data_IF_434190585724
#
_entry.id   IF_434190585724
#
_cell.length_a   1.000
_cell.length_b   1.000
_cell.length_c   1.000
_cell.angle_alpha   90.00
_cell.angle_beta   90.00
_cell.angle_gamma   90.00
#
_symmetry.space_group_name_H-M   'P 1'
#
loop_
_entity.id
_entity.type
_entity.pdbx_description
1 polymer ?
#
# COMPACT_ATOMS: atom_id res chain seq x y z
N UNK A 1 -31.19 -3.32 -5.93
CA UNK A 1 -29.97 -2.64 -6.21
C UNK A 1 -29.69 -1.88 -4.85
N UNK A 2 -28.15 -1.70 -4.66
CA UNK A 2 -27.71 -1.24 -3.61
C UNK A 2 -27.34 0.38 -3.46
N UNK A 3 -28.36 1.29 -2.68
CA UNK A 3 -28.68 2.38 -2.06
C UNK A 3 -27.00 3.07 -1.41
N UNK A 4 -26.11 3.82 -2.19
CA UNK A 4 -25.24 4.17 -1.81
C UNK A 4 -25.71 5.60 -1.27
N UNK A 5 -25.01 6.39 0.08
CA UNK A 5 -24.99 7.72 0.27
C UNK A 5 -25.10 9.14 -0.64
N UNK A 6 -25.75 9.61 -0.13
CA UNK A 6 -25.43 11.22 -1.28
C UNK A 6 -24.03 11.27 -1.03
N UNK A 7 -23.62 11.34 -0.09
CA UNK A 7 -22.36 10.98 -0.21
C UNK A 7 -21.18 10.51 -1.11
N UNK A 8 -21.25 9.04 -1.13
CA UNK A 8 -20.33 8.61 -2.05
C UNK A 8 -20.76 8.98 -3.85
N UNK A 9 -22.67 9.19 -3.78
CA UNK A 9 -23.08 9.40 -5.12
C UNK A 9 -22.39 10.64 -5.48
N UNK A 10 -21.93 11.80 -4.90
CA UNK A 10 -21.46 12.85 -5.15
C UNK A 10 -19.71 12.25 -5.42
N UNK A 11 -19.04 11.67 -4.63
CA UNK A 11 -17.31 11.46 -4.96
C UNK A 11 -17.47 10.46 -6.50
N UNK A 12 -18.50 9.93 -6.37
CA UNK A 12 -18.51 8.97 -7.83
C UNK A 12 -18.62 10.11 -8.49
N UNK A 13 -19.29 10.58 -9.06
CA UNK A 13 -19.71 11.49 -10.12
C UNK A 13 -18.64 12.83 -10.47
N UNK A 14 -17.65 12.96 -8.97
CA UNK A 14 -16.78 13.85 -9.00
C UNK A 14 -15.42 12.68 -9.86
N UNK A 15 -15.07 11.79 -9.08
CA UNK A 15 -14.56 11.20 -9.43
C UNK A 15 -14.17 10.68 -10.66
N UNK A 16 -15.45 9.94 -11.68
CA UNK A 16 -15.61 9.86 -13.03
C UNK A 16 -15.15 10.79 -13.62
N UNK A 17 -16.00 11.87 -13.39
CA UNK A 17 -15.49 13.53 -14.34
C UNK A 17 -13.49 13.73 -14.39
N UNK A 18 -12.81 13.30 -12.98
CA UNK A 18 -11.76 13.47 -13.01
C UNK A 18 -11.43 12.89 -13.74
N UNK A 19 -11.28 11.04 -13.58
CA UNK A 19 -11.01 9.72 -14.54
C UNK A 19 -11.19 9.89 -16.46
N UNK A 20 -12.21 10.86 -16.69
CA UNK A 20 -12.34 11.03 -17.65
C UNK A 20 -11.83 12.10 -18.10
N UNK A 21 -11.53 13.45 -17.54
CA UNK A 21 -10.80 14.43 -17.78
C UNK A 21 -9.32 14.00 -17.51
N UNK A 22 -8.84 13.99 -17.00
CA UNK A 22 -7.33 14.00 -16.42
C UNK A 22 -6.53 12.51 -16.23
N UNK A 23 -7.65 11.22 -15.94
CA UNK A 23 -6.42 9.85 -16.13
C UNK A 23 -6.56 8.94 -17.54
N UNK A 24 -7.58 8.84 -17.95
CA UNK A 24 -7.89 8.24 -19.46
C UNK A 24 -6.89 8.83 -20.47
N UNK A 25 -7.20 10.06 -20.75
CA UNK A 25 -6.36 10.87 -21.73
C UNK A 25 -4.85 10.53 -21.79
N UNK A 26 -4.29 10.11 -20.73
CA UNK A 26 -2.88 10.27 -20.04
C UNK A 26 -1.99 8.83 -19.93
N UNK A 27 -3.03 8.19 -20.27
CA UNK A 27 -2.40 6.54 -20.20
C UNK A 27 -0.89 6.42 -21.12
N UNK A 28 -0.91 6.97 -22.34
CA UNK A 28 -0.04 7.02 -23.28
C UNK A 28 1.47 7.96 -22.54
N UNK A 29 0.79 8.92 -22.11
CA UNK A 29 2.01 9.98 -21.45
C UNK A 29 2.51 8.86 -20.06
N UNK A 30 1.65 8.94 -19.38
CA UNK A 30 2.38 7.79 -18.18
C UNK A 30 3.07 6.81 -18.58
N UNK A 31 3.01 5.87 -19.36
CA UNK A 31 3.79 4.78 -20.06
C UNK A 31 5.21 5.65 -20.71
N UNK A 32 4.74 6.44 -21.71
CA UNK A 32 6.19 6.97 -22.27
C UNK A 32 6.84 7.79 -21.17
N UNK A 33 6.56 8.75 -20.38
CA UNK A 33 7.34 9.34 -18.91
C UNK A 33 7.85 7.38 -18.15
N UNK A 34 6.88 6.48 -18.00
CA UNK A 34 7.77 5.08 -17.32
C UNK A 34 8.52 4.88 -18.10
N UNK A 35 9.11 4.81 -19.47
CA UNK A 35 9.94 4.03 -20.33
C UNK A 35 10.77 4.88 -20.46
N UNK A 36 11.08 6.62 -20.40
CA UNK A 36 11.74 7.27 -20.22
C UNK A 36 13.02 7.66 -19.24
N UNK A 37 12.04 7.07 -17.97
CA UNK A 37 12.51 7.20 -16.37
C UNK A 37 14.54 6.52 -16.40
N UNK A 38 14.91 7.86 -16.28
CA UNK A 38 16.17 7.47 -15.65
C UNK A 38 16.58 6.36 -14.59
N UNK A 39 15.72 6.41 -13.58
CA UNK A 39 15.52 5.10 -12.63
C UNK A 39 13.93 4.64 -13.03
N UNK A 40 14.34 3.43 -12.68
CA UNK A 40 12.79 2.32 -13.18
C UNK A 40 11.90 2.11 -11.96
N UNK A 41 12.37 2.89 -11.26
CA UNK A 41 11.57 2.78 -9.86
C UNK A 41 11.87 3.84 -9.14
N UNK A 42 11.60 5.46 -10.28
CA UNK A 42 11.56 7.05 -10.10
C UNK A 42 10.02 7.50 -10.07
N UNK A 43 9.70 8.22 -9.36
CA UNK A 43 8.83 9.12 -9.21
C UNK A 43 8.57 9.87 -10.66
N UNK A 44 7.11 9.44 -11.19
CA UNK A 44 6.96 10.10 -12.84
C UNK A 44 6.34 11.79 -12.52
N UNK A 45 6.79 12.62 -12.93
CA UNK A 45 6.04 14.11 -13.02
C UNK A 45 4.99 14.21 -13.44
N UNK A 46 4.16 13.41 -14.13
CA UNK A 46 2.55 12.98 -14.51
C UNK A 46 2.12 12.91 -12.94
N UNK A 47 2.80 11.73 -12.32
CA UNK A 47 1.94 11.59 -11.07
C UNK A 47 2.00 12.36 -9.81
N UNK A 48 2.97 13.52 -9.99
CA UNK A 48 2.46 14.63 -9.08
C UNK A 48 1.93 15.84 -9.61
N UNK A 49 1.63 16.11 -10.89
CA UNK A 49 0.74 16.99 -11.24
C UNK A 49 -0.70 16.48 -11.12
N UNK A 50 -1.17 14.90 -11.21
CA UNK A 50 -2.46 14.19 -10.91
C UNK A 50 -2.60 14.29 -9.66
N UNK A 51 -1.45 14.35 -8.92
CA UNK A 51 -1.76 14.43 -7.12
C UNK A 51 -2.78 15.57 -6.60
N UNK A 52 -1.54 16.84 -7.22
CA UNK A 52 -1.88 18.19 -6.90
C UNK A 52 -3.52 18.23 -7.47
N UNK A 53 -3.52 18.17 -8.46
CA UNK A 53 -5.41 18.22 -8.73
C UNK A 53 -6.64 17.15 -8.29
N UNK A 54 -6.01 16.37 -7.74
CA UNK A 54 -6.71 15.48 -7.35
C UNK A 54 -7.32 15.94 -5.61
N UNK A 55 -6.58 16.31 -5.01
CA UNK A 55 -5.93 17.04 -3.88
C UNK A 55 -7.16 18.41 -3.89
N UNK A 56 -6.69 19.33 -5.05
CA UNK A 56 -7.71 20.78 -5.09
C UNK A 56 -8.74 19.90 -5.34
N UNK A 57 -9.15 18.76 -5.92
CA UNK A 57 -10.56 18.62 -5.79
C UNK A 57 -11.21 17.95 -4.59
N UNK A 58 -10.40 17.75 -3.32
CA UNK A 58 -10.89 16.57 -2.65
C UNK A 58 -11.09 15.46 -2.93
N UNK A 59 -10.39 14.82 -3.82
CA UNK A 59 -10.31 13.48 -3.93
C UNK A 59 -9.47 12.87 -3.42
N UNK A 60 -9.24 12.56 -2.02
CA UNK A 60 -7.39 12.62 -1.23
C UNK A 60 -8.07 11.67 -0.04
N UNK A 61 -7.28 10.63 0.13
CA UNK A 61 -7.55 9.67 1.18
C UNK A 61 -8.73 8.97 1.35
N UNK A 62 -9.89 8.88 0.51
CA UNK A 62 -10.98 8.86 0.24
C UNK A 62 -11.72 7.19 1.02
N UNK A 63 -10.38 6.39 1.34
CA UNK A 63 -10.29 5.31 2.06
C UNK A 63 -10.68 5.07 3.31
N UNK A 64 -10.51 6.37 3.96
CA UNK A 64 -10.42 6.19 5.48
C UNK A 64 -11.80 6.05 6.12
N UNK A 65 -11.85 5.42 6.60
CA UNK A 65 -13.28 4.86 7.45
C UNK A 65 -14.10 5.65 8.38
N UNK A 66 -15.38 5.97 8.53
CA UNK A 66 -15.53 6.68 9.21
C UNK A 66 -15.32 6.70 11.29
N UNK A 67 -14.80 5.48 11.33
CA UNK A 67 -14.43 5.09 12.70
C UNK A 67 -12.75 5.75 12.75
N UNK A 68 -12.04 6.12 12.13
CA UNK A 68 -10.88 6.76 12.15
C UNK A 68 -11.43 8.33 11.24
N UNK A 69 -12.38 8.62 11.56
CA UNK A 69 -12.40 10.32 10.85
C UNK A 69 -12.06 11.35 11.09
N UNK A 70 -11.42 11.59 12.26
CA UNK A 70 -10.32 12.07 12.77
C UNK A 70 -8.75 12.76 11.72
N UNK A 71 -8.46 11.60 11.49
CA UNK A 71 -7.36 11.48 10.30
C UNK A 71 -8.04 12.13 8.68
N UNK A 72 -9.43 12.57 8.61
CA UNK A 72 -9.78 12.59 7.23
C UNK A 72 -10.27 13.39 7.23
N UNK A 73 -9.81 14.94 5.63
CA UNK A 73 -10.75 15.68 5.86
C UNK A 73 -12.69 15.93 5.90
N UNK A 74 -12.65 14.93 5.31
CA UNK A 74 -14.52 14.36 4.58
C UNK A 74 -14.75 13.55 5.39
N UNK A 75 -14.34 13.33 6.34
CA UNK A 75 -14.87 12.84 7.42
C UNK A 75 -15.62 10.77 7.37
N UNK A 76 -14.64 10.48 7.01
CA UNK A 76 -14.79 9.21 6.40
C UNK A 76 -15.68 8.40 5.49
N UNK A 77 -15.97 7.53 4.92
CA UNK A 77 -16.45 6.39 4.10
C UNK A 77 -16.51 5.25 4.53
N UNK A 78 -17.98 4.64 4.94
CA UNK A 78 -18.39 2.91 4.78
C UNK A 78 -16.99 2.13 3.77
N UNK A 79 -16.96 0.92 4.30
CA UNK A 79 -16.26 0.76 2.93
C UNK A 79 -17.11 0.06 1.67
N UNK A 80 -18.66 0.44 2.17
CA UNK A 80 -19.48 0.01 1.32
C UNK A 80 -19.68 1.53 0.36
N UNK A 81 -19.70 2.72 0.72
CA UNK A 81 -19.96 4.01 0.29
C UNK A 81 -18.24 4.13 -0.30
N UNK A 82 -17.54 3.61 0.22
CA UNK A 82 -15.64 3.56 -0.86
C UNK A 82 -15.75 2.58 -2.11
N UNK A 83 -16.72 1.45 -1.76
CA UNK A 83 -16.56 0.17 -3.07
C UNK A 83 -16.63 1.00 -4.56
N UNK A 84 -17.70 1.62 -4.73
CA UNK A 84 -18.20 2.13 -6.03
C UNK A 84 -16.46 3.04 -6.74
N UNK A 85 -16.00 4.20 -5.76
CA UNK A 85 -15.08 4.71 -5.80
C UNK A 85 -13.97 3.99 -6.17
N UNK A 86 -13.66 3.04 -5.00
CA UNK A 86 -12.45 2.25 -5.48
C UNK A 86 -12.55 1.07 -6.91
N UNK A 87 -13.40 0.68 -7.03
CA UNK A 87 -13.68 0.23 -8.65
C UNK A 87 -13.55 0.86 -9.64
N UNK A 88 -14.13 2.24 -9.40
CA UNK A 88 -13.64 3.66 -10.67
C UNK A 88 -11.86 4.01 -10.85
N UNK A 89 -11.63 3.94 -9.72
CA UNK A 89 -10.16 4.15 -9.72
C UNK A 89 -9.31 2.80 -10.28
N UNK A 90 -9.54 1.83 -9.66
CA UNK A 90 -8.90 0.64 -10.04
C UNK A 90 -9.23 0.31 -12.08
N UNK A 91 -9.89 0.76 -12.53
CA UNK A 91 -10.34 1.18 -14.00
C UNK A 91 -9.20 1.16 -14.88
N UNK A 92 -8.06 1.80 -13.58
CA UNK A 92 -6.52 1.95 -14.52
C UNK A 92 -5.54 2.11 -13.21
N UNK A 93 -4.73 0.64 -14.05
CA UNK A 93 -4.03 0.19 -12.08
C UNK A 93 -3.46 1.23 -11.58
N UNK A 94 -2.68 2.18 -12.44
CA UNK A 94 -1.73 3.20 -11.57
C UNK A 94 -2.67 4.42 -10.77
N UNK A 95 -3.56 4.30 -11.16
CA UNK A 95 -4.61 5.79 -10.53
C UNK A 95 -5.02 5.76 -9.19
N UNK A 96 -4.87 4.48 -8.34
CA UNK A 96 -5.54 4.81 -7.25
C UNK A 96 -4.57 5.74 -6.47
N UNK A 97 -3.51 5.36 -6.46
CA UNK A 97 -2.35 6.41 -6.13
C UNK A 97 -2.45 7.96 -6.57
N UNK A 98 -2.81 8.21 -7.53
CA UNK A 98 -3.50 9.86 -7.72
C UNK A 98 -4.10 9.99 -6.54
N UNK A 99 -5.19 9.37 -6.25
CA UNK A 99 -6.28 9.34 -4.84
C UNK A 99 -5.35 9.26 -3.37
N UNK A 100 -4.25 8.57 -3.56
CA UNK A 100 -3.53 8.31 -2.15
C UNK A 100 -4.63 7.02 -1.92
N UNK A 101 -4.80 6.66 -2.38
CA UNK A 101 -5.56 5.12 -2.60
C UNK A 101 -5.37 4.00 -2.20
N UNK A 102 -4.01 4.13 -3.11
CA UNK A 102 -3.62 2.66 -3.42
C UNK A 102 -2.81 1.47 -2.65
N UNK A 103 -1.94 0.76 -2.60
CA UNK A 103 -1.49 -0.72 -1.64
C UNK A 103 -0.10 -0.19 -1.99
N UNK A 104 0.65 -0.51 -0.73
CA UNK A 104 0.32 -0.76 0.20
C UNK A 104 0.05 -0.24 1.33
N UNK A 105 -0.03 1.66 0.50
CA UNK A 105 0.25 2.61 1.70
C UNK A 105 -1.28 2.65 2.58
N UNK A 106 -2.47 2.48 1.87
CA UNK A 106 -3.60 2.61 2.41
C UNK A 106 -3.90 1.56 3.64
N UNK A 107 -3.38 0.17 3.83
CA UNK A 107 -3.28 -0.54 4.99
C UNK A 107 -2.19 -0.37 5.93
N UNK A 108 -1.28 0.20 5.65
CA UNK A 108 0.24 0.61 6.45
C UNK A 108 -0.50 2.37 6.66
N UNK A 109 -1.19 3.33 6.73
CA UNK A 109 -1.81 4.21 6.72
C UNK A 109 -2.82 4.01 8.18
N UNK A 110 -3.47 3.33 7.71
CA UNK A 110 -4.49 2.15 8.89
C UNK A 110 -3.56 1.81 10.28
N UNK A 111 -2.67 0.55 9.76
CA UNK A 111 -2.07 -0.12 10.72
C UNK A 111 -1.54 1.78 11.44
N UNK A 112 -1.05 3.00 11.43
CA UNK A 112 -0.28 4.05 11.89
C UNK A 112 -1.51 4.72 12.86
N UNK A 113 -2.81 4.71 12.27
CA UNK A 113 -3.57 5.11 12.66
C UNK A 113 -4.45 4.51 13.71
N UNK A 114 -4.30 2.94 13.71
CA UNK A 114 -4.88 2.55 14.70
C UNK A 114 -3.52 1.97 15.61
N UNK A 115 -2.46 1.45 15.90
CA UNK A 115 -1.68 0.98 16.60
C UNK A 115 -0.69 1.92 16.79
N UNK A 116 -0.39 2.67 15.69
CA UNK A 116 0.40 3.93 16.33
C UNK A 116 0.78 5.09 17.21
N UNK A 117 2.19 5.03 17.99
CA UNK A 117 1.68 6.12 19.24
C UNK A 117 1.93 7.37 18.29
N UNK A 118 2.04 8.49 18.89
CA UNK A 118 1.93 9.65 18.61
C UNK A 118 2.89 9.89 17.84
N UNK A 119 4.13 9.71 18.59
CA UNK A 119 5.38 10.39 17.89
C UNK A 119 5.45 9.26 16.31
N UNK A 120 5.04 8.19 16.42
CA UNK A 120 5.15 7.45 15.05
C UNK A 120 4.05 7.92 13.96
N UNK A 121 3.08 8.37 14.38
CA UNK A 121 1.93 9.33 13.53
C UNK A 121 2.66 10.62 12.94
N UNK A 122 3.17 11.21 13.78
CA UNK A 122 3.60 12.71 13.43
C UNK A 122 4.77 12.34 12.43
N UNK A 123 5.67 11.47 12.60
CA UNK A 123 6.62 11.40 12.00
C UNK A 123 6.48 10.49 11.05
N UNK A 124 5.96 9.41 10.78
CA UNK A 124 5.34 8.49 9.07
C UNK A 124 3.87 8.96 8.58
N UNK A 125 2.73 9.05 9.70
CA UNK A 125 1.35 8.88 8.67
C UNK A 125 1.39 10.08 8.13
N UNK A 126 1.68 11.32 9.13
CA UNK A 126 1.55 12.84 8.80
C UNK A 126 2.30 12.58 7.10
N UNK A 127 2.82 12.68 6.69
CA UNK A 127 3.89 12.33 5.28
C UNK A 127 3.46 11.60 4.97
N UNK A 128 2.71 10.49 5.43
CA UNK A 128 1.85 9.82 4.43
C UNK A 128 0.35 10.08 3.99
N UNK A 129 -0.42 10.85 4.87
CA UNK A 129 -1.26 11.38 4.06
C UNK A 129 -1.64 12.49 3.59
N UNK A 130 -0.31 13.04 3.48
CA UNK A 130 -0.30 14.14 2.37
C UNK A 130 0.41 13.66 1.01
N UNK A 131 0.80 12.46 1.32
CA UNK A 131 1.64 11.67 0.29
C UNK A 131 3.08 11.81 -0.12
N UNK A 132 3.77 12.61 1.09
CA UNK A 132 5.05 13.09 0.89
C UNK A 132 5.87 12.03 0.20
N UNK A 133 5.97 11.09 1.14
CA UNK A 133 6.17 9.72 1.37
C UNK A 133 5.72 8.57 0.90
N UNK A 134 6.17 6.94 0.67
CA UNK A 134 5.77 5.87 0.32
C UNK A 134 5.77 4.85 1.65
N UNK A 135 5.32 3.90 1.79
CA UNK A 135 5.65 2.70 2.84
C UNK A 135 5.57 1.18 2.16
N UNK A 136 6.03 0.60 2.51
CA UNK A 136 6.16 -1.27 2.51
C UNK A 136 5.44 -1.83 3.82
N UNK A 137 4.98 -3.19 3.24
CA UNK A 137 4.93 -3.97 4.64
C UNK A 137 5.81 -5.33 4.01
N UNK A 138 6.69 -5.56 4.72
CA UNK A 138 7.18 -6.51 4.76
C UNK A 138 6.94 -8.16 5.63
N UNK A 139 5.95 -8.94 5.15
CA UNK A 139 5.54 -9.51 5.74
C UNK A 139 5.79 -11.46 5.14
N UNK A 140 5.61 -11.34 3.87
CA UNK A 140 6.30 -12.70 2.55
C UNK A 140 7.53 -12.94 2.54
N UNK A 141 8.01 -14.18 2.94
CA UNK A 141 9.35 -14.80 2.99
C UNK A 141 9.54 -15.78 1.96
N UNK A 142 10.75 -16.10 1.38
CA UNK A 142 10.81 -17.22 0.38
C UNK A 142 10.69 -18.26 1.06
N UNK A 143 10.93 -18.37 2.06
CA UNK A 143 11.37 -20.35 2.69
C UNK A 143 9.93 -20.64 3.36
N UNK A 144 9.27 -20.05 3.25
CA UNK A 144 8.06 -20.70 4.05
C UNK A 144 6.43 -19.71 3.53
N UNK A 145 4.92 -20.67 3.87
CA UNK A 145 4.42 -20.48 2.91
C UNK A 145 3.36 -19.55 3.69
N UNK A 146 3.86 -18.03 3.31
CA UNK A 146 3.72 -16.36 4.29
C UNK A 146 1.97 -16.15 3.61
N UNK A 147 0.90 -17.11 3.53
CA UNK A 147 -0.35 -16.79 3.38
C UNK A 147 -0.85 -17.22 5.05
N UNK A 148 -0.27 -17.74 5.56
CA UNK A 148 -0.29 -17.94 7.10
C UNK A 148 0.95 -17.41 8.03
N UNK A 149 0.17 -15.78 8.30
CA UNK A 149 1.21 -15.27 9.02
C UNK A 149 2.17 -15.51 10.04
N UNK A 150 1.75 -16.79 10.89
CA UNK A 150 2.46 -17.59 11.62
C UNK A 150 3.54 -18.24 11.48
N UNK A 151 3.74 -18.11 10.21
CA UNK A 151 4.52 -19.01 9.86
C UNK A 151 6.09 -18.03 9.60
N UNK A 152 5.83 -16.89 9.60
CA UNK A 152 7.39 -16.33 9.18
C UNK A 152 8.55 -16.40 9.96
N UNK A 153 9.45 -16.47 9.78
CA UNK A 153 10.85 -16.79 10.51
C UNK A 153 11.83 -15.59 10.61
N UNK A 154 11.72 -14.97 9.99
CA UNK A 154 13.16 -13.74 9.79
C UNK A 154 12.57 -13.21 11.38
N UNK A 155 13.86 -12.82 12.02
CA UNK A 155 13.65 -13.09 13.60
C UNK A 155 13.99 -11.30 14.25
N UNK A 156 13.30 -11.04 15.46
CA UNK A 156 13.33 -9.97 16.28
C UNK A 156 13.54 -10.00 17.15
N UNK A 157 14.54 -9.37 18.36
CA UNK A 157 15.15 -10.37 18.97
C UNK A 157 15.76 -8.63 20.03
N UNK A 158 15.58 -8.11 21.08
CA UNK A 158 15.56 -7.03 22.15
C UNK A 158 17.04 -7.35 22.59
N UNK A 159 17.98 -6.53 21.70
CA UNK A 159 19.39 -6.32 22.65
C UNK A 159 19.88 -5.11 23.03
N UNK A 160 19.59 -5.04 24.09
CA UNK A 160 19.80 -3.78 24.78
C UNK A 160 18.51 -2.85 24.84
N UNK A 161 18.59 -1.68 24.33
CA UNK A 161 17.77 -0.37 23.88
C UNK A 161 17.81 -0.70 22.71
N UNK A 162 17.90 -1.68 21.82
CA UNK A 162 17.55 -1.57 20.24
C UNK A 162 16.58 -3.35 19.84
N UNK A 163 15.67 -3.54 19.14
CA UNK A 163 15.52 -4.04 18.25
C UNK A 163 16.61 -4.99 17.20
N UNK A 164 17.12 -6.13 17.11
CA UNK A 164 17.47 -6.31 16.10
C UNK A 164 17.23 -7.59 14.93
N UNK A 165 16.64 -7.00 13.67
CA UNK A 165 16.20 -8.10 12.90
C UNK A 165 17.58 -8.65 12.05
N UNK A 166 17.13 -10.36 11.89
CA UNK A 166 17.71 -11.00 11.09
C UNK A 166 16.65 -11.83 10.02
N UNK A 167 16.93 -11.70 8.78
CA UNK A 167 16.05 -12.63 7.92
C UNK A 167 16.20 -11.87 6.29
N UNK A 168 15.04 -12.73 6.06
CA UNK A 168 15.19 -12.84 4.25
C UNK A 168 13.41 -12.01 3.83
N UNK A 169 12.77 -11.41 3.39
CA UNK A 169 11.65 -10.99 2.80
C UNK A 169 11.74 -10.82 1.40
N UNK A 170 10.72 -11.24 0.41
CA UNK A 170 10.46 -11.31 -0.72
C UNK A 170 8.76 -10.69 -1.37
N UNK A 171 9.03 -10.25 -2.55
CA UNK A 171 7.83 -10.01 -2.91
C UNK A 171 7.36 -8.31 -2.27
N UNK A 172 7.76 -7.89 -1.65
CA UNK A 172 7.68 -6.30 -0.68
C UNK A 172 7.41 -5.52 -1.64
N UNK A 173 6.14 -5.42 -2.14
CA UNK A 173 5.49 -4.09 -3.14
C UNK A 173 6.21 -2.41 -2.65
N UNK A 174 6.23 -1.71 -3.67
CA UNK A 174 6.96 -0.84 -3.47
C UNK A 174 8.40 -0.40 -3.03
N UNK A 175 9.10 -1.40 -2.65
CA UNK A 175 10.43 -0.89 -1.25
C UNK A 175 11.43 -0.75 -2.49
N UNK A 176 11.41 -0.61 -3.50
CA UNK A 176 11.98 -0.13 -4.27
C UNK A 176 11.78 1.14 -4.90
N UNK A 177 10.49 1.80 -4.98
CA UNK A 177 10.13 2.72 -5.13
C UNK A 177 10.77 4.11 -4.36
N UNK A 178 11.22 5.29 -5.29
CA UNK A 178 12.09 6.17 -4.86
C UNK A 178 11.38 6.87 -3.59
N UNK A 179 10.09 7.21 -3.64
CA UNK A 179 9.53 7.59 -2.23
C UNK A 179 9.39 7.02 -1.13
N UNK A 180 9.61 5.22 -1.15
CA UNK A 180 9.31 4.87 -0.29
C UNK A 180 10.37 5.13 0.94
N UNK A 181 10.02 5.41 2.41
CA UNK A 181 10.70 5.85 3.14
C UNK A 181 10.97 4.91 4.76
N UNK A 182 9.99 4.33 4.66
CA UNK A 182 9.39 3.25 5.79
C UNK A 182 8.94 2.09 5.50
N UNK A 183 9.27 0.46 5.98
CA UNK A 183 8.64 -0.35 6.24
C UNK A 183 8.11 -0.72 7.60
N UNK A 184 7.32 -1.40 7.60
CA UNK A 184 6.49 -2.19 8.30
C UNK A 184 6.70 -3.67 8.10
N UNK A 185 8.04 -4.36 9.46
CA UNK A 185 8.19 -5.16 9.50
C UNK A 185 8.19 -6.20 10.02
N UNK A 186 7.21 -7.35 9.49
CA UNK A 186 7.09 -8.74 10.30
C UNK A 186 7.72 -9.76 10.47
N UNK A 187 8.38 -9.83 11.65
CA UNK A 187 9.08 -10.90 11.64
C UNK A 187 8.68 -11.34 13.51
N UNK A 188 9.32 -12.57 14.25
CA UNK A 188 8.86 -13.73 15.50
C UNK A 188 10.24 -13.11 15.85
N UNK A 189 9.76 -12.56 17.58
CA UNK A 189 10.05 -12.30 18.97
C UNK A 189 10.31 -13.17 19.94
N UNK A 190 9.13 -14.03 19.69
CA UNK A 190 9.06 -15.22 20.58
C UNK A 190 8.49 -16.45 19.83
N UNK A 191 9.76 -17.38 19.22
CA UNK A 191 9.55 -18.76 19.13
C UNK A 191 8.97 -19.54 19.50
N UNK A 192 9.27 -19.64 21.03
CA UNK A 192 8.49 -20.74 22.13
C UNK A 192 7.30 -20.15 22.50
N UNK A 193 6.55 -19.35 22.47
CA UNK A 193 5.19 -18.73 22.88
C UNK A 193 4.55 -20.04 22.58
N UNK A 194 3.36 -20.39 23.71
CA UNK A 194 2.68 -21.81 23.08
C UNK A 194 1.66 -21.04 22.55
N UNK A 195 0.91 -20.09 22.72
CA UNK A 195 0.15 -19.55 21.34
C UNK A 195 1.23 -18.84 20.32
N UNK A 196 0.81 -19.34 19.24
CA UNK A 196 1.36 -18.98 18.09
C UNK A 196 1.09 -17.94 17.24
N UNK A 197 -0.09 -17.13 17.62
CA UNK A 197 -0.67 -15.53 17.48
C UNK A 197 0.17 -14.49 18.03
N UNK A 198 0.74 -15.13 19.46
CA UNK A 198 1.66 -14.54 19.85
C UNK A 198 3.32 -14.40 19.88
N UNK A 199 3.87 -15.16 18.77
CA UNK A 199 5.01 -15.54 18.63
C UNK A 199 5.28 -14.13 17.75
N UNK A 200 4.64 -13.33 16.86
CA UNK A 200 5.07 -12.44 15.95
C UNK A 200 4.74 -10.86 16.24
N UNK A 201 5.93 -10.22 16.26
CA UNK A 201 6.31 -8.72 16.48
C UNK A 201 5.84 -7.76 15.17
N UNK A 202 5.83 -6.29 14.85
CA UNK A 202 5.72 -5.87 14.10
C UNK A 202 6.50 -4.46 14.18
N UNK A 203 8.11 -4.10 13.60
CA UNK A 203 8.60 -3.13 13.83
C UNK A 203 8.55 -1.91 12.50
N UNK A 204 9.02 -1.20 12.66
CA UNK A 204 9.45 -0.40 11.81
C UNK A 204 10.89 -0.30 11.58
N UNK A 205 11.24 0.04 10.58
CA UNK A 205 12.59 -0.08 9.80
C UNK A 205 12.66 0.83 8.84
N UNK A 206 13.12 2.13 8.87
CA UNK A 206 13.69 3.25 8.20
C UNK A 206 14.16 2.74 6.90
N UNK A 207 13.73 3.17 5.40
CA UNK A 207 14.73 3.02 4.39
C UNK A 207 16.39 3.88 4.62
N UNK A 208 17.09 2.79 4.46
CA UNK A 208 18.67 2.83 4.32
C UNK A 208 19.17 2.44 6.04
N UNK A 209 18.07 1.92 6.77
CA UNK A 209 18.80 1.31 8.23
C UNK A 209 20.26 0.86 7.64
N UNK A 210 21.67 0.67 8.95
CA UNK A 210 22.42 -0.46 7.87
C UNK A 210 21.92 -1.85 8.09
N UNK A 211 22.46 -2.18 7.21
CA UNK A 211 22.14 -4.07 7.70
C UNK A 211 20.91 -4.38 6.20
N UNK A 212 20.60 -3.52 6.57
CA UNK A 212 19.20 -3.46 5.39
C UNK A 212 19.56 -3.38 3.52
N UNK A 213 19.39 -4.47 2.75
CA UNK A 213 19.45 -4.70 1.47
C UNK A 213 18.71 -4.77 0.78
N UNK A 214 18.00 -3.96 -0.43
CA UNK A 214 17.38 -4.23 -1.15
C UNK A 214 18.06 -5.18 -2.20
N UNK A 215 17.80 -6.53 -2.55
CA UNK A 215 18.82 -7.66 -3.10
C UNK A 215 18.20 -7.31 -4.92
N UNK A 216 16.87 -7.44 -5.20
CA UNK A 216 16.54 -7.56 -6.76
C UNK A 216 15.44 -7.07 -6.80
N UNK A 217 14.65 -6.55 -8.07
CA UNK A 217 13.83 -6.81 -8.04
C UNK A 217 12.69 -7.83 -8.69
N UNK A 218 11.33 -8.45 -8.57
CA UNK A 218 10.87 -9.43 -8.32
C UNK A 218 9.44 -9.11 -10.03
N UNK A 219 9.76 -9.72 -10.59
CA UNK A 219 8.43 -10.03 -11.81
C UNK A 219 7.54 -10.75 -11.43
N UNK A 220 6.21 -10.04 -11.79
CA UNK A 220 4.78 -11.51 -11.84
C UNK A 220 4.41 -11.43 -13.10
N UNK A 221 4.48 -13.06 -13.62
CA UNK A 221 3.99 -13.18 -14.71
C UNK A 221 5.05 -12.50 -15.96
N UNK A 222 5.76 -11.96 -15.44
CA UNK A 222 7.26 -11.28 -16.61
C UNK A 222 6.97 -9.60 -16.24
N UNK A 223 5.98 -9.40 -15.61
CA UNK A 223 5.86 -7.61 -15.33
C UNK A 223 6.54 -7.54 -13.91
N UNK A 224 7.13 -6.38 -14.24
CA UNK A 224 8.25 -5.82 -13.21
C UNK A 224 7.34 -4.23 -12.15
N UNK A 225 6.16 -4.70 -12.21
CA UNK A 225 4.89 -3.65 -11.85
C UNK A 225 5.37 -2.26 -11.55
N UNK A 226 6.72 -1.95 -12.35
CA UNK A 226 7.20 0.02 -12.11
C UNK A 226 6.44 0.75 -12.07
N UNK A 227 6.58 1.94 -11.61
CA UNK A 227 8.00 2.31 -10.83
C UNK A 227 7.55 2.02 -9.36
N UNK A 228 6.55 1.14 -9.09
CA UNK A 228 6.08 0.37 -7.29
C UNK A 228 7.21 -0.58 -7.25
N UNK A 229 6.99 -1.41 -7.82
CA UNK A 229 7.64 -2.80 -8.21
C UNK A 229 7.69 -3.85 -7.06
N UNK A 230 8.27 -4.88 -6.84
CA UNK A 230 8.45 -5.78 -5.67
C UNK A 230 9.58 -5.89 -5.31
N UNK A 231 10.30 -5.82 -4.26
CA UNK A 231 11.84 -6.50 -4.14
C UNK A 231 11.72 -7.69 -2.94
N UNK A 232 12.93 -8.48 -3.13
CA UNK A 232 13.74 -9.01 -2.56
C UNK A 232 14.56 -8.18 -1.54
N UNK A 233 14.42 -8.83 -0.13
CA UNK A 233 15.07 -7.79 0.91
C UNK A 233 15.97 -8.68 1.61
N UNK A 234 16.65 -8.25 2.61
CA UNK A 234 17.61 -9.03 3.55
C UNK A 234 17.88 -8.19 4.49
N UNK A 235 17.84 -8.59 6.04
CA UNK A 235 18.02 -8.15 7.35
C UNK A 235 19.09 -8.66 7.68
N UNK A 236 20.19 -8.13 7.67
CA UNK A 236 21.50 -8.34 8.36
C UNK A 236 22.06 -7.35 9.63
N UNK A 237 21.42 -8.30 10.82
CA UNK A 237 21.42 -7.68 11.93
C UNK A 237 21.03 -5.80 12.23
N UNK A 238 19.91 -5.89 11.16
CA UNK A 238 19.19 -4.25 10.93
C UNK A 238 18.88 -4.06 12.74
N UNK A 239 19.50 -2.82 13.05
CA UNK A 239 18.60 -2.43 14.58
C UNK A 239 18.23 -1.33 14.69
N UNK A 240 17.41 -1.36 15.32
CA UNK A 240 16.66 0.07 15.25
C UNK A 240 16.00 0.04 17.13
N UNK A 241 15.30 1.15 17.19
CA UNK A 241 14.82 1.93 18.64
C UNK A 241 13.91 0.50 19.26
N UNK A 242 14.08 0.45 20.36
CA UNK A 242 12.61 -0.52 20.96
C UNK A 242 11.47 0.66 20.69
N UNK A 243 11.15 1.89 20.69
CA UNK A 243 10.52 2.45 20.38
C UNK A 243 9.72 2.16 18.95
N UNK A 244 10.82 1.88 17.91
CA UNK A 244 9.39 1.19 16.86
C UNK A 244 8.93 0.20 16.97
N UNK A 245 8.82 -0.13 17.68
CA UNK A 245 7.78 -1.31 17.63
C UNK A 245 6.37 -0.85 17.38
N UNK A 246 5.41 -1.50 16.57
CA UNK A 246 4.45 -1.19 16.91
C UNK A 246 3.15 -2.21 18.01
N UNK A 247 2.63 -1.20 19.05
CA UNK A 247 1.20 -1.99 19.52
C UNK A 247 1.95 -2.40 20.92
N UNK A 248 3.18 -3.02 20.80
CA UNK A 248 4.12 -3.57 21.22
C UNK A 248 4.88 -5.63 21.04
N UNK A 249 5.11 -5.89 21.55
CA UNK A 249 6.10 -7.24 21.13
C UNK A 249 4.86 -7.79 21.38
N UNK A 250 4.68 -9.28 20.60
CA UNK A 250 3.93 -10.01 20.67
C UNK A 250 2.36 -9.90 20.23
N UNK A 251 2.13 -8.55 19.42
CA UNK A 251 0.96 -8.32 18.73
C UNK A 251 0.97 -8.23 17.12
N UNK A 252 2.11 -8.13 16.59
CA UNK A 252 2.38 -8.37 15.43
C UNK A 252 0.80 -9.54 14.51
N UNK A 253 0.64 -10.62 14.86
CA UNK A 253 -0.32 -10.93 14.56
C UNK A 253 -1.83 -10.17 14.29
N UNK A 254 -1.77 -9.74 15.52
CA UNK A 254 -3.49 -8.73 15.72
C UNK A 254 -3.36 -7.70 14.29
N UNK A 255 -2.07 -6.93 14.24
CA UNK A 255 -1.99 -6.29 13.69
C UNK A 255 -2.10 -6.54 11.82
N UNK A 256 -1.64 -8.04 11.79
CA UNK A 256 -1.68 -8.31 10.31
C UNK A 256 -2.85 -8.57 9.85
N UNK A 257 -4.16 -8.76 10.97
CA UNK A 257 -5.43 -9.64 10.54
C UNK A 257 -5.72 -7.98 10.97
N UNK A 258 -5.69 -6.94 11.71
CA UNK A 258 -6.55 -5.85 11.19
C UNK A 258 -6.05 -4.85 10.09
N UNK A 259 -4.88 -5.37 9.60
CA UNK A 259 -4.36 -4.79 8.46
C UNK A 259 -5.39 -5.39 6.87
N UNK A 260 -4.85 -6.54 6.49
CA UNK A 260 -5.27 -7.32 5.48
C UNK A 260 -6.46 -7.70 5.76
N UNK A 261 -7.66 -7.45 6.58
CA UNK A 261 -9.07 -7.59 5.66
C UNK A 261 -9.72 -6.63 5.41
N UNK A 262 -9.55 -5.02 5.84
CA UNK A 262 -9.96 -3.88 5.05
C UNK A 262 -9.52 -3.82 3.10
N UNK A 263 -7.73 -4.21 3.24
CA UNK A 263 -6.64 -4.39 2.14
C UNK A 263 -7.45 -5.89 1.22
N UNK A 264 -7.74 -6.69 1.34
CA UNK A 264 -8.46 -8.04 0.52
C UNK A 264 -9.57 -7.18 -0.02
N UNK A 265 -10.08 -6.12 1.01
CA UNK A 265 -11.63 -5.84 0.10
C UNK A 265 -11.51 -4.77 -0.75
N UNK A 266 -10.47 -4.05 -0.71
CA UNK A 266 -9.86 -2.88 -1.48
C UNK A 266 -9.45 -3.07 -2.76
N UNK A 267 -8.78 -4.33 -2.84
CA UNK A 267 -8.02 -5.21 -3.67
C UNK A 267 -9.60 -6.25 -4.25
N UNK A 268 -10.41 -6.44 -4.03
CA UNK A 268 -11.54 -6.69 -4.75
C UNK A 268 -12.51 -5.80 -5.60
N UNK A 269 -12.16 -4.47 -5.11
CA UNK A 269 -12.81 -3.30 -4.96
C UNK A 269 -12.52 -3.04 -6.24
N UNK A 270 -10.97 -2.70 -6.31
CA UNK A 270 -10.11 -2.27 -7.62
C UNK A 270 -10.15 -3.29 -9.10
N UNK A 271 -9.72 -4.52 -8.28
CA UNK A 271 -10.15 -5.44 -9.41
C UNK A 271 -11.62 -5.33 -10.38
N UNK A 272 -12.87 -5.43 -9.62
CA UNK A 272 -13.75 -5.20 -10.50
C UNK A 272 -14.14 -4.31 -11.54
N UNK A 273 -13.11 -2.69 -11.11
CA UNK A 273 -13.03 -1.96 -12.00
C UNK A 273 -12.33 -2.19 -13.54
N UNK A 274 -10.88 -3.42 -13.06
CA UNK A 274 -10.13 -3.35 -14.26
C UNK A 274 -10.74 -4.04 -14.77
N UNK A 275 -11.14 -5.51 -14.78
CA UNK A 275 -11.95 -6.38 -15.09
C UNK A 275 -13.22 -6.12 -15.68
N UNK A 276 -14.04 -4.78 -15.65
CA UNK A 276 -14.90 -4.33 -16.53
C UNK A 276 -14.61 -3.78 -17.42
N UNK A 277 -13.49 -2.48 -16.99
CA UNK A 277 -13.11 -1.86 -18.27
C UNK A 277 -12.27 -2.72 -19.11
N UNK A 278 -11.82 -3.66 -18.97
CA UNK A 278 -10.81 -4.86 -19.90
C UNK A 278 -12.13 -5.12 -20.94
N UNK A 279 -13.16 -5.36 -20.63
CA UNK A 279 -14.48 -5.97 -20.71
C UNK A 279 -15.00 -5.04 -21.80
N UNK A 280 -15.24 -3.73 -21.46
CA UNK A 280 -15.59 -2.60 -22.58
C UNK A 280 -14.54 -2.18 -23.52
N UNK A 281 -13.50 -2.64 -22.89
CA UNK A 281 -12.01 -2.31 -24.32
C UNK A 281 -12.53 -3.97 -25.39
N UNK A 282 -12.51 -4.85 -24.76
CA UNK A 282 -12.33 -6.20 -25.71
C UNK A 282 -13.52 -5.55 -26.65
N UNK A 283 -14.75 -5.65 -25.92
CA UNK A 283 -16.34 -5.14 -26.61
C UNK A 283 -15.80 -4.17 -28.19
N UNK A 284 -15.59 -3.12 -27.40
CA UNK A 284 -15.17 -1.88 -28.26
C UNK A 284 -14.27 -2.51 -29.18
N UNK A 285 -13.29 -3.10 -29.32
CA UNK A 285 -12.31 -4.01 -30.41
C UNK A 285 -12.83 -5.01 -31.27
N UNK A 286 -13.45 -5.70 -30.67
CA UNK A 286 -14.70 -6.71 -31.50
C UNK A 286 -14.96 -5.77 -32.33
N UNK A 287 -16.31 -5.04 -32.25
CA UNK A 287 -17.15 -4.15 -32.99
C UNK A 287 -16.27 -3.41 -34.20
N UNK A 288 -14.62 -2.95 -33.92
CA UNK A 288 -14.36 -2.18 -34.43
C UNK A 288 -13.20 -2.70 -35.39
N UNK A 289 -13.52 -4.15 -35.34
CA UNK A 289 -12.44 -5.47 -36.19
C UNK A 289 -13.03 -6.21 -37.16
N UNK A 290 -12.94 -6.29 -38.73
CA UNK A 290 -13.55 -7.69 -39.26
C UNK A 290 -12.60 -8.57 -39.11
N UNK A 291 -12.85 -9.50 -39.13
CA UNK A 291 -12.25 -11.35 -39.15
C UNK A 291 -12.12 -11.64 -40.98
#
# INVERSE_FOLDING_TARGET
MFDFSEKSRRYQHQLNAFMTQHIYPREEEYTAQLHAAESRYGYLPIMHELKAKAQEQGLWNLFIPPSLAEFSDHGGLSNFDYAPLAETMGRVLWSPEVFNCNAPDTGNMEVFMKYGTSAQQAQWLTPLLAGEIRSSYAMTEPQVASSDATNVELSIVADGDQWVLNGRKWFITGALYERTRIFIVMGKSDPHNTNRHKQQTQVLVPKGTPGLQLIRPLTTLGYDDAPIGHAEMVFDNVRVPLDNVLLGAGRGFEIAQGRLGPGRIHHCMRLIGAAQRSLELACKRVTSRTT
#
